data_IF_678885020407
#
_entry.id   IF_678885020407
#
_cell.length_a   1.000
_cell.length_b   1.000
_cell.length_c   1.000
_cell.angle_alpha   90.00
_cell.angle_beta   90.00
_cell.angle_gamma   90.00
#
_symmetry.space_group_name_H-M   'P 1'
#
loop_
_entity.id
_entity.type
_entity.pdbx_description
1 polymer ?
#
# COMPACT_ATOMS: atom_id res chain seq x y z
N UNK A 1 -33.25 -8.63 -11.01
CA UNK A 1 -32.94 -7.95 -9.70
C UNK A 1 -32.89 -8.83 -8.37
N UNK A 2 -34.01 -9.61 -8.54
CA UNK A 2 -33.14 -10.39 -6.89
C UNK A 2 -31.85 -11.35 -7.32
N UNK A 3 -31.52 -11.97 -8.36
CA UNK A 3 -30.53 -12.36 -8.67
C UNK A 3 -29.56 -12.33 -8.92
N UNK A 4 -29.51 -10.27 -9.54
CA UNK A 4 -28.30 -9.50 -9.24
C UNK A 4 -28.09 -8.96 -7.42
N UNK A 5 -29.34 -9.12 -6.97
CA UNK A 5 -28.93 -9.21 -5.61
C UNK A 5 -28.61 -10.04 -4.56
N UNK A 6 -28.99 -11.11 -4.87
CA UNK A 6 -28.52 -12.57 -4.06
C UNK A 6 -27.14 -12.53 -4.50
N UNK A 7 -26.26 -12.34 -5.90
CA UNK A 7 -25.40 -12.46 -6.31
C UNK A 7 -24.27 -11.63 -5.41
N UNK A 8 -25.05 -10.35 -5.30
CA UNK A 8 -23.83 -9.18 -4.62
C UNK A 8 -23.93 -9.24 -2.88
N UNK A 9 -24.91 -10.22 -2.14
CA UNK A 9 -25.22 -10.36 -0.96
C UNK A 9 -23.93 -11.41 -0.50
N UNK A 10 -23.57 -12.66 -1.60
CA UNK A 10 -22.65 -13.65 -1.53
C UNK A 10 -20.85 -13.08 -1.97
N UNK A 11 -21.00 -11.66 -2.68
CA UNK A 11 -19.73 -11.25 -2.67
C UNK A 11 -19.24 -9.82 -1.47
N UNK A 12 -20.34 -9.83 -1.04
CA UNK A 12 -19.89 -8.89 0.60
C UNK A 12 -19.60 -10.06 1.55
N UNK A 13 -20.56 -11.38 1.12
CA UNK A 13 -20.05 -11.58 2.54
C UNK A 13 -18.95 -12.97 2.27
N UNK A 14 -18.16 -13.48 1.15
CA UNK A 14 -17.56 -13.40 0.50
C UNK A 14 -16.12 -12.82 0.89
N UNK A 15 -16.27 -11.21 0.75
CA UNK A 15 -14.99 -10.16 0.68
C UNK A 15 -15.10 -10.06 2.48
N UNK A 16 -16.37 -10.35 3.16
CA UNK A 16 -15.56 -10.07 4.37
C UNK A 16 -15.09 -11.43 5.12
N UNK A 17 -15.14 -12.24 4.79
CA UNK A 17 -14.79 -13.65 5.50
C UNK A 17 -13.31 -13.47 4.54
N UNK A 18 -12.96 -13.52 3.00
CA UNK A 18 -11.79 -13.42 3.01
C UNK A 18 -10.68 -12.18 3.47
N UNK A 19 -11.20 -11.20 3.82
CA UNK A 19 -10.49 -10.16 4.18
C UNK A 19 -9.94 -10.23 5.76
N UNK A 20 -10.90 -10.51 6.29
CA UNK A 20 -10.22 -10.97 7.90
C UNK A 20 -9.17 -12.23 7.71
N UNK A 21 -9.07 -13.06 6.76
CA UNK A 21 -8.39 -14.22 6.92
C UNK A 21 -7.22 -14.12 6.36
N UNK A 22 -6.88 -13.16 5.41
CA UNK A 22 -5.45 -11.91 4.80
C UNK A 22 -5.33 -11.18 6.05
N UNK A 23 -5.94 -10.54 6.56
CA UNK A 23 -5.60 -9.37 7.65
C UNK A 23 -5.46 -8.22 6.18
N UNK A 24 -6.50 -8.04 5.69
CA UNK A 24 -6.16 -7.32 4.12
C UNK A 24 -5.61 -8.07 2.70
N UNK A 25 -5.19 -7.18 2.10
CA UNK A 25 -5.23 -8.03 0.67
C UNK A 25 -3.55 -7.28 0.34
N UNK A 26 -2.79 -6.52 0.83
CA UNK A 26 -1.50 -5.79 0.54
C UNK A 26 -0.46 -6.17 1.54
N UNK A 27 0.53 -6.19 1.15
CA UNK A 27 2.01 -6.21 2.11
C UNK A 27 3.19 -5.36 1.53
N UNK A 28 3.86 -5.85 2.20
CA UNK A 28 5.20 -4.58 2.14
C UNK A 28 6.51 -5.89 1.74
N UNK A 29 6.84 -6.39 0.68
CA UNK A 29 7.59 -7.31 0.92
C UNK A 29 9.28 -6.33 0.25
N UNK A 30 10.60 -7.27 1.57
CA UNK A 30 11.66 -7.06 0.63
C UNK A 30 12.03 -7.84 -0.05
N UNK A 31 12.43 -6.82 -1.18
CA UNK A 31 13.19 -7.49 -2.75
C UNK A 31 14.40 -7.89 -2.71
N UNK A 32 15.42 -7.75 -1.32
CA UNK A 32 16.78 -7.78 -1.69
C UNK A 32 16.85 -9.22 -0.39
N UNK A 33 18.21 -10.22 -1.11
CA UNK A 33 18.58 -10.86 0.27
C UNK A 33 19.16 -10.63 1.66
N UNK A 34 18.68 -11.15 2.40
CA UNK A 34 19.18 -11.01 3.94
C UNK A 34 19.03 -12.38 4.51
N UNK A 35 20.50 -13.02 4.45
CA UNK A 35 20.63 -14.57 4.65
C UNK A 35 21.21 -14.15 6.16
N UNK A 36 22.01 -13.56 6.39
CA UNK A 36 22.20 -13.59 8.16
C UNK A 36 22.21 -12.39 8.65
N UNK A 37 22.31 -11.73 9.71
CA UNK A 37 22.93 -10.72 10.70
C UNK A 37 23.80 -9.47 9.98
N UNK A 38 25.04 -9.79 9.67
CA UNK A 38 25.86 -9.31 8.77
C UNK A 38 25.23 -8.47 7.49
N UNK A 39 23.99 -9.11 6.81
CA UNK A 39 23.83 -8.49 5.24
C UNK A 39 22.85 -7.30 5.64
N UNK A 40 22.41 -7.00 6.85
CA UNK A 40 22.20 -5.82 7.43
C UNK A 40 22.94 -4.58 7.47
N UNK A 41 24.61 -4.67 7.54
CA UNK A 41 25.80 -3.95 7.13
C UNK A 41 25.46 -3.15 5.64
N UNK A 42 25.11 -4.41 4.79
CA UNK A 42 24.59 -3.67 2.99
C UNK A 42 23.49 -2.77 3.20
N UNK A 43 22.05 -3.21 3.84
CA UNK A 43 21.62 -2.60 3.28
C UNK A 43 21.06 -1.56 4.97
N UNK A 44 21.40 -1.66 5.75
CA UNK A 44 21.34 -0.61 6.69
C UNK A 44 22.67 0.14 7.35
N UNK A 45 22.24 -0.23 8.72
CA UNK A 45 24.34 0.70 9.10
C UNK A 45 25.44 -0.26 9.47
N UNK A 46 26.42 -0.37 8.53
CA UNK A 46 26.64 1.31 8.00
C UNK A 46 26.51 1.44 6.43
N UNK A 47 26.77 0.67 6.32
CA UNK A 47 26.56 0.65 4.56
C UNK A 47 25.36 1.54 3.87
N UNK A 48 24.09 1.88 4.31
CA UNK A 48 23.56 2.86 3.77
C UNK A 48 23.81 4.36 3.66
N UNK A 49 24.47 4.42 4.39
CA UNK A 49 25.40 5.72 4.87
C UNK A 49 25.42 6.27 2.94
N UNK A 50 26.14 5.42 2.54
CA UNK A 50 26.91 5.64 1.42
C UNK A 50 25.52 6.59 0.49
N UNK A 51 24.60 5.45 -0.12
CA UNK A 51 23.12 5.51 -0.93
C UNK A 51 22.76 6.95 -0.74
N UNK A 52 22.98 7.43 0.88
CA UNK A 52 22.16 8.74 1.09
C UNK A 52 22.89 9.54 1.37
N UNK A 53 24.29 9.38 0.80
CA UNK A 53 25.18 10.75 0.80
C UNK A 53 24.79 10.96 -0.80
N UNK A 54 24.64 10.18 -1.33
CA UNK A 54 25.16 10.21 -3.16
C UNK A 54 23.68 11.13 -3.69
N UNK A 55 22.40 10.58 -2.55
CA UNK A 55 21.26 11.18 -2.89
C UNK A 55 21.23 12.73 -2.18
N UNK A 56 21.47 12.60 -1.44
CA UNK A 56 21.91 14.23 -0.26
C UNK A 56 22.72 15.09 -1.37
N UNK A 57 23.70 14.95 -2.51
CA UNK A 57 24.21 15.56 -3.23
C UNK A 57 23.57 15.85 -4.65
N UNK A 58 22.62 15.08 -5.12
CA UNK A 58 21.74 14.59 -6.45
C UNK A 58 20.46 13.83 -6.02
N UNK A 59 19.51 14.64 -5.48
CA UNK A 59 18.62 14.38 -5.01
C UNK A 59 17.66 13.22 -6.12
N UNK A 60 17.72 13.24 -7.64
CA UNK A 60 17.34 12.82 -8.88
C UNK A 60 17.60 11.26 -8.81
N UNK A 61 18.70 10.72 -7.42
CA UNK A 61 19.34 9.49 -7.52
C UNK A 61 18.20 8.85 -6.64
N UNK A 62 17.45 9.68 -5.97
CA UNK A 62 16.56 8.53 -5.26
C UNK A 62 15.56 7.65 -6.38
N UNK A 63 15.18 8.21 -6.92
CA UNK A 63 14.79 7.33 -8.05
C UNK A 63 15.87 6.08 -9.06
N UNK A 64 16.93 5.75 -8.57
CA UNK A 64 17.74 4.74 -9.31
C UNK A 64 17.63 3.93 -7.52
N UNK A 65 18.10 4.54 -6.44
CA UNK A 65 18.77 3.95 -5.54
C UNK A 65 17.84 3.43 -4.67
N UNK A 66 16.25 4.35 -4.22
CA UNK A 66 15.25 3.64 -3.61
C UNK A 66 14.21 3.39 -4.33
N UNK A 67 13.27 2.49 -3.77
CA UNK A 67 11.74 2.24 -4.47
C UNK A 67 11.00 3.65 -4.63
N UNK A 68 11.10 4.46 -4.37
CA UNK A 68 10.48 5.99 -4.94
C UNK A 68 10.44 5.66 -6.62
N UNK A 69 11.14 5.24 -7.38
CA UNK A 69 10.63 4.96 -8.74
C UNK A 69 9.59 4.36 -9.21
N UNK A 70 8.95 3.85 -8.34
CA UNK A 70 7.52 2.72 -8.60
C UNK A 70 6.77 2.91 -7.87
N UNK A 71 7.09 3.66 -6.60
CA UNK A 71 6.46 3.75 -5.07
C UNK A 71 4.91 5.08 -5.13
N UNK A 72 3.64 4.39 -5.18
CA UNK A 72 2.62 5.91 -5.06
C UNK A 72 2.31 5.80 -3.80
N UNK A 73 1.24 6.97 -3.13
CA UNK A 73 0.80 6.71 -2.30
C UNK A 73 -0.96 7.07 -2.78
N UNK A 74 -1.76 6.33 -2.17
CA UNK A 74 -3.38 6.54 -2.49
C UNK A 74 -3.94 6.79 -0.33
N UNK A 75 -4.18 7.86 -1.43
CA UNK A 75 -4.45 9.03 0.09
C UNK A 75 -6.09 9.40 0.27
N UNK A 76 -6.40 8.94 1.28
CA UNK A 76 -8.07 9.46 1.62
C UNK A 76 -8.06 9.73 3.19
N UNK A 77 -9.01 10.83 3.74
CA UNK A 77 -9.39 11.13 4.87
C UNK A 77 -10.50 10.23 5.92
N UNK A 78 -11.20 9.49 4.63
CA UNK A 78 -12.51 9.03 5.01
C UNK A 78 -13.62 9.93 4.72
N UNK A 79 -13.18 10.77 4.25
CA UNK A 79 -15.14 12.09 4.03
C UNK A 79 -16.00 11.51 2.85
N UNK A 80 -15.20 10.77 2.00
CA UNK A 80 -16.48 10.06 1.00
C UNK A 80 -15.57 9.00 0.79
N UNK A 81 -16.57 7.83 1.15
CA UNK A 81 -16.57 6.29 1.21
C UNK A 81 -17.23 5.81 0.40
N UNK A 82 -17.37 5.45 -1.06
CA UNK A 82 -18.22 4.74 -1.42
C UNK A 82 -19.87 5.07 -1.47
N UNK A 83 -20.27 4.38 -1.28
CA UNK A 83 -22.10 4.69 -1.13
C UNK A 83 -22.01 4.92 0.55
N UNK A 84 -20.79 5.16 1.53
CA UNK A 84 -21.26 5.73 2.86
C UNK A 84 -21.15 6.45 3.49
N UNK A 85 -20.89 7.66 2.50
CA UNK A 85 -20.50 9.00 2.81
C UNK A 85 -19.16 9.13 3.51
N UNK A 86 -19.73 10.36 4.85
CA UNK A 86 -17.75 10.21 5.28
C UNK A 86 -17.98 9.15 6.22
N UNK A 87 -17.32 7.62 6.24
CA UNK A 87 -17.06 6.64 7.32
C UNK A 87 -15.97 7.00 7.53
N UNK A 88 -14.82 7.68 7.70
CA UNK A 88 -13.64 7.95 8.42
C UNK A 88 -12.63 7.20 7.62
N UNK A 89 -11.09 7.45 7.93
CA UNK A 89 -9.74 6.92 6.88
C UNK A 89 -9.89 5.18 7.00
N UNK A 90 -10.29 4.72 8.55
CA UNK A 90 -10.39 3.30 8.55
C UNK A 90 -11.29 3.12 7.75
N UNK A 91 -12.21 2.88 7.33
CA UNK A 91 -13.41 2.70 6.78
C UNK A 91 -13.32 2.52 5.38
N UNK A 92 -12.02 3.86 4.53
CA UNK A 92 -11.90 4.10 3.52
C UNK A 92 -10.38 3.38 3.52
N UNK A 93 -9.98 2.42 4.37
CA UNK A 93 -8.60 1.73 4.33
C UNK A 93 -8.88 0.15 3.26
N UNK A 94 -9.61 -0.24 3.01
CA UNK A 94 -9.66 -1.14 2.80
C UNK A 94 -10.22 -0.94 0.92
N UNK A 95 -11.15 0.06 0.78
CA UNK A 95 -10.79 0.62 -0.56
C UNK A 95 -9.82 1.22 -0.98
N UNK A 96 -8.65 1.93 -0.20
CA UNK A 96 -7.72 2.52 -0.44
C UNK A 96 -7.14 0.66 -1.48
N UNK A 97 -7.06 0.16 -0.79
CA UNK A 97 -6.14 -1.45 -0.38
C UNK A 97 -6.88 -1.94 -2.13
N UNK A 98 -7.86 -1.82 -1.93
CA UNK A 98 -8.65 -2.03 -3.26
C UNK A 98 -7.62 -1.40 -5.17
N UNK A 99 -7.67 -0.21 -4.85
CA UNK A 99 -6.72 0.25 -5.42
C UNK A 99 -5.37 -0.17 -5.55
N UNK A 100 -4.97 -0.31 -4.29
CA UNK A 100 -3.16 -0.67 -4.55
C UNK A 100 -3.55 -1.77 -5.01
N UNK A 101 -4.55 -3.01 -4.89
CA UNK A 101 -4.04 -4.22 -5.80
C UNK A 101 -4.21 -4.02 -7.31
N UNK A 102 -5.28 -2.86 -7.63
CA UNK A 102 -5.72 -2.81 -8.81
C UNK A 102 -4.44 -2.45 -9.70
N UNK A 103 -3.46 -1.01 -9.33
CA UNK A 103 -2.52 -0.48 -9.51
C UNK A 103 -1.09 -1.88 -9.78
N UNK A 104 -0.83 -2.66 -9.13
CA UNK A 104 0.03 -3.80 -9.09
C UNK A 104 -0.22 -4.46 -10.21
N UNK A 105 -1.57 -5.57 -9.91
CA UNK A 105 -1.97 -6.07 -11.15
C UNK A 105 -2.20 -5.21 -12.38
N UNK A 106 -3.06 -4.26 -12.52
CA UNK A 106 -3.11 -3.76 -14.05
C UNK A 106 -1.75 -3.08 -14.38
N UNK A 107 -0.70 -2.32 -13.21
CA UNK A 107 0.13 -1.43 -13.98
C UNK A 107 1.58 -1.80 -13.35
N UNK A 108 1.43 -2.84 -12.61
CA UNK A 108 3.08 -3.39 -11.41
C UNK A 108 3.97 -2.22 -10.75
N UNK A 109 2.17 -1.40 -10.17
CA UNK A 109 3.23 -0.12 -9.28
C UNK A 109 2.51 -0.39 -8.18
N UNK A 110 3.66 -0.25 -7.81
CA UNK A 110 3.67 -0.53 -5.42
C UNK A 110 3.13 0.46 -4.90
N UNK A 111 1.50 0.31 -5.13
CA UNK A 111 0.45 1.83 -4.27
C UNK A 111 0.71 1.27 -2.62
N UNK A 112 1.17 2.38 -2.08
CA UNK A 112 0.49 2.25 -0.68
C UNK A 112 -0.23 3.28 0.05
N UNK A 113 -1.50 2.84 0.82
CA UNK A 113 -2.38 3.60 1.22
C UNK A 113 -2.09 4.74 2.59
N UNK A 114 -2.42 5.56 2.79
CA UNK A 114 -2.26 6.88 3.58
C UNK A 114 -3.58 6.88 4.22
N UNK A 115 -4.23 6.68 5.07
CA UNK A 115 -5.09 7.15 5.98
C UNK A 115 -4.98 8.39 6.86
N UNK A 116 -4.92 10.00 6.60
CA UNK A 116 -4.84 10.93 7.41
C UNK A 116 -5.83 10.94 8.23
N UNK A 117 -6.21 11.45 9.07
CA UNK A 117 -7.53 12.08 9.84
C UNK A 117 -7.55 13.33 9.45
N UNK A 118 -8.65 14.01 8.65
CA UNK A 118 -9.00 15.24 8.71
C UNK A 118 -9.06 15.60 9.69
N UNK A 119 -8.58 17.29 10.08
CA UNK A 119 -8.53 18.00 10.89
C UNK A 119 -9.75 19.45 10.79
N UNK A 120 -10.50 19.24 11.22
CA UNK A 120 -12.02 20.42 11.13
C UNK A 120 -11.06 22.00 11.11
#
# INVERSE_FOLDING_TARGET
LAEEEEGTEEWYKLSMELHSFYGGKIEVIPKVPVRRLKDFAIWYTPGVAEPSRAISRSPDLSFELTSRWNTIAVVSDGTRVLGLGKAGPEAAYPVMEGKALLFKYLGGVDAVPLGPRASD
#
